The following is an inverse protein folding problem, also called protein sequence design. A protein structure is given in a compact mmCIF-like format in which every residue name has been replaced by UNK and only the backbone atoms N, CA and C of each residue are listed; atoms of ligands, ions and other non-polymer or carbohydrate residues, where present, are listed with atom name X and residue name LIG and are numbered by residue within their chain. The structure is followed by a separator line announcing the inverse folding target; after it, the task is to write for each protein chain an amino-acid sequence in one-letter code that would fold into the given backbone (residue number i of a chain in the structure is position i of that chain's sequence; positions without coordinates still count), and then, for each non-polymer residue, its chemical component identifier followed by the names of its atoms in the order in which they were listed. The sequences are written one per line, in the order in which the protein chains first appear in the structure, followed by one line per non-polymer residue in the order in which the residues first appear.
data_IF_651767225394
#
_entry.id   IF_651767225394
#
_cell.length_a   1.000
_cell.length_b   1.000
_cell.length_c   1.000
_cell.angle_alpha   90.00
_cell.angle_beta   90.00
_cell.angle_gamma   90.00
#
_symmetry.space_group_name_H-M   'P 1'
#
loop_
_entity.id
_entity.type
_entity.pdbx_description
1 polymer ?
#
# COMPACT_ATOMS: atom_id res chain seq x y z
N UNK A 1 -16.35 -11.15 16.91
CA UNK A 1 -15.73 -10.03 17.38
C UNK A 1 -14.19 -10.47 17.99
N UNK A 2 -13.24 -9.44 17.38
CA UNK A 2 -12.02 -9.69 17.84
C UNK A 2 -11.09 -8.31 17.44
N UNK A 3 -10.20 -8.37 18.42
CA UNK A 3 -9.45 -7.09 18.43
C UNK A 3 -8.20 -7.43 17.80
N UNK A 4 -7.25 -6.89 16.82
CA UNK A 4 -5.23 -6.99 16.44
C UNK A 4 -5.13 -5.95 16.49
N UNK A 5 -3.95 -6.45 17.33
CA UNK A 5 -2.82 -5.03 17.38
C UNK A 5 -1.83 -5.12 16.26
N UNK A 6 -1.59 -3.60 15.75
CA UNK A 6 0.04 -3.87 15.30
C UNK A 6 0.96 -4.30 15.52
N UNK A 7 1.88 -4.30 16.92
CA UNK A 7 2.34 -4.49 16.93
C UNK A 7 2.76 -6.47 17.13
N UNK A 8 1.42 -6.98 17.29
CA UNK A 8 1.31 -8.63 17.17
C UNK A 8 0.63 -9.03 15.77
N UNK A 9 0.35 -8.05 15.11
CA UNK A 9 0.79 -8.65 13.33
C UNK A 9 2.31 -8.82 12.95
N UNK A 10 2.68 -7.69 13.25
CA UNK A 10 4.39 -7.89 12.96
C UNK A 10 5.29 -8.99 13.23
N UNK A 11 5.29 -9.55 14.23
CA UNK A 11 5.60 -11.05 14.93
C UNK A 11 5.09 -12.18 14.37
N UNK A 12 3.97 -11.95 13.08
CA UNK A 12 3.62 -12.87 12.50
C UNK A 12 3.61 -12.55 10.56
N UNK A 13 3.53 -14.07 9.80
CA UNK A 13 3.29 -13.87 8.44
C UNK A 13 2.31 -12.74 7.59
N UNK A 14 1.89 -11.86 8.42
CA UNK A 14 1.23 -10.70 8.16
C UNK A 14 1.62 -9.75 8.04
N UNK A 15 3.13 -9.38 8.29
CA UNK A 15 4.06 -8.42 8.45
C UNK A 15 4.91 -8.33 6.62
N UNK A 16 4.80 -7.51 5.90
CA UNK A 16 5.44 -7.76 5.17
C UNK A 16 6.49 -6.21 4.55
N UNK A 17 7.80 -7.01 4.78
CA UNK A 17 8.86 -5.78 4.25
C UNK A 17 8.52 -6.05 2.32
N UNK A 18 8.19 -4.88 1.96
CA UNK A 18 8.24 -4.94 0.55
C UNK A 18 9.11 -4.41 -0.92
N UNK A 19 10.42 -4.00 0.52
CA UNK A 19 11.24 -3.44 -0.17
C UNK A 19 11.38 -2.00 0.12
N UNK A 20 10.25 -1.30 -0.60
CA UNK A 20 10.76 0.50 -0.39
C UNK A 20 9.39 0.56 1.25
N UNK A 21 9.31 0.09 1.82
CA UNK A 21 8.33 0.08 2.89
C UNK A 21 7.90 -1.39 3.58
N UNK A 22 7.15 -1.40 4.60
CA UNK A 22 6.50 -2.00 5.40
C UNK A 22 5.33 -2.26 5.24
N UNK A 23 3.97 -3.09 5.29
CA UNK A 23 2.83 -3.33 5.31
C UNK A 23 2.36 -4.70 6.23
N UNK A 24 1.25 -3.95 7.39
CA UNK A 24 1.33 -4.63 8.38
C UNK A 24 -0.14 -5.21 7.62
N UNK A 25 -0.91 -6.23 7.48
CA UNK A 25 -1.73 -6.94 7.18
C UNK A 25 -2.65 -7.13 7.84
N UNK A 26 -3.60 -5.96 8.70
CA UNK A 26 -4.69 -6.09 9.90
C UNK A 26 -5.59 -7.08 9.07
N UNK A 27 -6.14 -7.14 7.90
CA UNK A 27 -7.39 -7.99 7.66
C UNK A 27 -7.28 -8.00 6.38
N UNK A 28 -7.22 -9.97 6.31
CA UNK A 28 -7.05 -10.22 4.55
C UNK A 28 -8.05 -11.07 4.22
N UNK A 29 -8.14 -11.56 3.21
CA UNK A 29 -9.09 -12.83 2.94
C UNK A 29 -9.82 -13.49 3.91
N UNK A 30 -8.83 -14.56 4.73
CA UNK A 30 -9.25 -14.95 5.21
C UNK A 30 -10.49 -14.83 6.90
N UNK A 31 -10.06 -13.64 7.15
CA UNK A 31 -11.17 -12.64 7.95
C UNK A 31 -12.40 -12.83 7.55
N UNK A 32 -12.58 -12.75 6.61
CA UNK A 32 -14.28 -12.85 5.87
C UNK A 32 -14.62 -11.47 6.29
N UNK A 33 -14.19 -10.44 5.68
CA UNK A 33 -14.81 -9.14 5.89
C UNK A 33 -14.88 -8.70 4.36
N UNK A 34 -14.34 -9.40 3.19
CA UNK A 34 -14.67 -9.09 2.00
C UNK A 34 -13.75 -8.00 1.16
N UNK A 35 -12.57 -7.32 2.14
CA UNK A 35 -11.62 -6.58 1.92
C UNK A 35 -10.67 -6.99 2.85
N UNK A 36 -9.37 -6.26 2.36
CA UNK A 36 -8.48 -5.89 3.13
C UNK A 36 -7.86 -4.89 3.86
N UNK A 37 -7.14 -4.68 4.63
CA UNK A 37 -6.80 -3.19 5.58
C UNK A 37 -5.21 -4.00 6.14
N UNK A 38 -4.65 -2.79 5.41
CA UNK A 38 -3.41 -2.84 5.91
C UNK A 38 -2.68 -1.34 6.30
N UNK A 39 -1.77 -1.56 7.02
CA UNK A 39 -1.35 -0.33 7.76
C UNK A 39 0.16 -0.50 6.97
N UNK A 40 0.37 0.66 6.00
CA UNK A 40 1.57 0.59 4.90
C UNK A 40 2.36 1.80 4.99
N UNK A 41 3.64 1.41 5.47
CA UNK A 41 4.64 2.68 5.31
C UNK A 41 5.48 2.74 4.02
N UNK A 42 5.50 3.69 3.58
CA UNK A 42 6.61 4.10 2.24
C UNK A 42 7.85 4.80 2.77
N UNK A 43 9.11 4.43 2.52
CA UNK A 43 9.99 5.03 3.12
C UNK A 43 10.37 5.88 2.50
N UNK A 44 10.78 7.27 3.14
CA UNK A 44 11.07 8.78 2.53
C UNK A 44 12.52 8.41 1.88
N UNK A 45 12.45 9.19 0.38
CA UNK A 45 13.52 9.07 -0.53
C UNK A 45 12.86 7.66 -1.60
N UNK A 46 12.17 7.20 -1.34
CA UNK A 46 12.10 5.90 -2.17
C UNK A 46 11.05 5.64 -3.42
N UNK A 47 11.25 4.93 -4.17
CA UNK A 47 10.17 4.94 -4.91
C UNK A 47 9.71 3.80 -6.41
N UNK A 48 8.60 3.52 -6.27
CA UNK A 48 8.20 2.15 -6.64
C UNK A 48 7.60 2.41 -7.83
N UNK A 49 7.48 1.40 -9.24
CA UNK A 49 6.62 1.49 -9.91
C UNK A 49 5.33 0.18 -9.94
N UNK A 50 4.32 0.47 -9.37
CA UNK A 50 3.10 -0.75 -8.88
C UNK A 50 2.03 -0.45 -9.67
N UNK A 51 0.94 -1.97 -9.40
CA UNK A 51 0.15 -1.95 -10.26
C UNK A 51 -0.88 -3.14 -9.43
N UNK A 52 -1.72 -2.84 -9.63
CA UNK A 52 -2.51 -3.74 -9.02
C UNK A 52 -3.79 -4.42 -9.73
N UNK A 53 -3.80 -5.45 -10.54
CA UNK A 53 -4.29 -5.82 -11.67
C UNK A 53 -5.64 -6.55 -11.32
N UNK A 54 -5.53 -7.56 -10.39
CA UNK A 54 -6.75 -8.12 -9.51
C UNK A 54 -7.49 -7.48 -8.45
N UNK A 55 -7.02 -6.12 -7.86
CA UNK A 55 -7.47 -5.53 -6.93
C UNK A 55 -8.00 -4.50 -7.30
N UNK A 56 -8.64 -3.22 -6.26
CA UNK A 56 -8.84 -2.06 -6.25
C UNK A 56 -8.13 -1.73 -4.95
N UNK A 57 -7.63 -0.69 -5.00
CA UNK A 57 -7.13 0.27 -3.44
C UNK A 57 -7.46 1.64 -3.59
N UNK A 58 -7.54 2.04 -2.02
CA UNK A 58 -7.92 3.21 -1.95
C UNK A 58 -6.76 3.29 -0.94
N UNK A 59 -6.21 4.56 -0.65
CA UNK A 59 -5.08 4.76 0.06
C UNK A 59 -5.29 5.96 1.11
N UNK A 60 -5.44 5.74 2.17
CA UNK A 60 -5.53 6.94 3.41
C UNK A 60 -4.65 7.32 3.89
N UNK A 61 -3.63 8.52 4.16
CA UNK A 61 -2.46 8.86 4.45
C UNK A 61 -3.41 9.61 5.80
N UNK A 62 -1.90 8.81 6.86
CA UNK A 62 -2.71 9.13 8.45
C UNK A 62 -1.26 10.04 8.87
N UNK A 63 -0.08 9.90 7.88
CA UNK A 63 0.89 10.86 8.95
C UNK A 63 2.08 11.15 7.35
N UNK A 64 2.76 11.83 7.24
CA UNK A 64 3.63 12.06 6.42
C UNK A 64 3.40 12.33 5.26
N UNK A 65 4.18 12.59 4.65
CA UNK A 65 3.51 13.13 3.19
C UNK A 65 4.58 12.26 1.88
N UNK A 66 4.26 12.48 0.86
CA UNK A 66 4.72 11.76 -0.28
C UNK A 66 3.89 12.00 -2.01
N UNK A 67 4.09 11.05 -2.22
CA UNK A 67 3.31 11.49 -4.61
C UNK A 67 2.53 10.53 -4.61
N UNK A 68 1.87 10.24 -5.84
CA UNK A 68 1.62 9.32 -6.23
C UNK A 68 1.43 9.72 -8.42
N UNK A 69 1.98 9.40 -8.66
CA UNK A 69 2.27 9.94 -10.26
C UNK A 69 1.75 8.86 -11.20
N UNK A 70 0.73 9.17 -12.50
CA UNK A 70 0.34 8.05 -12.86
C UNK A 70 0.98 8.10 -14.32
N UNK A 71 0.49 7.07 -15.43
CA UNK A 71 1.67 7.61 -16.91
C UNK A 71 1.77 8.29 -17.39
N UNK A 72 0.53 9.21 -17.32
CA UNK A 72 0.53 10.53 -18.11
C UNK A 72 1.44 11.31 -17.98
N UNK A 73 1.95 11.35 -16.56
CA UNK A 73 2.98 12.95 -16.03
C UNK A 73 2.00 13.17 -14.58
N UNK A 74 0.97 12.70 -14.17
CA UNK A 74 0.45 13.53 -13.56
C UNK A 74 0.68 13.45 -12.25
N UNK A 75 1.34 14.47 -11.63
CA UNK A 75 1.48 14.19 -10.47
C UNK A 75 0.34 14.72 -8.60
N UNK A 76 0.38 13.75 -7.97
CA UNK A 76 -0.22 14.58 -6.66
C UNK A 76 0.41 13.99 -5.67
N UNK A 77 0.78 15.41 -4.93
CA UNK A 77 1.22 15.25 -3.49
C UNK A 77 0.23 14.40 -2.83
N UNK A 78 0.50 13.83 -1.73
CA UNK A 78 -0.12 13.00 -0.49
C UNK A 78 0.68 13.37 0.80
N UNK A 79 -0.37 13.95 1.63
CA UNK A 79 -0.37 14.30 2.70
C UNK A 79 -1.68 13.80 3.83
N UNK A 80 -1.23 14.14 5.49
CA UNK A 80 -2.06 13.18 6.04
C UNK A 80 -3.47 14.13 5.81
N UNK A 81 -4.39 13.37 6.16
CA UNK A 81 -5.75 13.62 5.45
C UNK A 81 -6.27 13.56 4.17
N UNK A 82 -5.37 13.01 3.04
CA UNK A 82 -5.71 12.74 1.82
C UNK A 82 -5.79 11.29 1.63
N UNK A 83 -7.44 11.30 0.64
CA UNK A 83 -7.05 9.67 0.44
C UNK A 83 -7.01 9.54 -1.27
N UNK A 84 -5.86 9.04 -1.97
CA UNK A 84 -6.04 8.48 -3.40
C UNK A 84 -6.58 7.28 -3.47
N UNK A 85 -7.20 7.00 -4.42
CA UNK A 85 -7.98 5.82 -5.04
C UNK A 85 -7.30 5.19 -6.66
N UNK A 86 -6.91 3.97 -6.72
CA UNK A 86 -6.91 3.04 -7.92
C UNK A 86 -8.21 2.45 -8.33
N UNK A 87 -8.58 3.14 -8.99
CA UNK A 87 -10.30 2.70 -9.13
C UNK A 87 -10.19 2.46 -10.33
N UNK A 88 -9.25 1.83 -11.67
CA UNK A 88 -9.23 1.42 -12.86
C UNK A 88 -7.83 0.60 -12.68
N UNK A 89 -7.06 -0.03 -12.34
CA UNK A 89 -6.11 -0.72 -11.83
C UNK A 89 -4.87 0.09 -12.09
N UNK A 90 -5.14 1.10 -11.77
CA UNK A 90 -3.87 2.07 -12.28
C UNK A 90 -2.54 1.75 -11.95
N UNK A 91 -1.95 1.60 -12.73
CA UNK A 91 -0.13 1.76 -12.74
C UNK A 91 -0.01 2.93 -12.53
N UNK A 92 1.08 3.51 -11.68
CA UNK A 92 1.31 4.48 -11.36
C UNK A 92 2.51 3.79 -10.39
N UNK A 93 3.14 5.37 -10.34
CA UNK A 93 4.39 5.45 -9.42
C UNK A 93 3.94 5.87 -7.39
N UNK A 94 4.54 5.08 -7.27
CA UNK A 94 4.46 5.48 -5.54
C UNK A 94 5.69 6.15 -4.63
N UNK A 95 6.12 7.72 -4.39
CA UNK A 95 7.33 8.05 -3.90
C UNK A 95 6.78 8.24 -2.15
N UNK A 96 7.69 8.05 -1.38
CA UNK A 96 7.99 8.53 -0.24
C UNK A 96 8.41 9.95 0.08
N UNK A 97 8.03 10.72 0.68
CA UNK A 97 8.42 12.26 0.74
C UNK A 97 9.91 12.52 1.03
N UNK A 98 10.57 13.90 0.94
CA UNK A 98 11.96 14.19 1.04
C UNK A 98 12.23 13.94 2.12
N UNK A 99 13.22 12.79 3.16
CA UNK A 99 13.25 12.64 4.06
C UNK A 99 12.51 12.76 5.33
N UNK A 100 11.38 12.07 4.52
CA UNK A 100 10.07 11.67 5.84
C UNK A 100 9.20 10.61 5.26
N UNK A 101 8.76 9.70 5.58
CA UNK A 101 7.80 8.44 5.57
C UNK A 101 6.46 8.79 5.18
N UNK A 102 5.94 8.04 4.10
CA UNK A 102 4.33 8.25 4.27
C UNK A 102 3.52 7.34 4.67
N UNK A 103 3.08 7.30 5.67
CA UNK A 103 2.26 6.24 6.18
C UNK A 103 0.28 6.37 6.00
N UNK A 104 -0.24 5.22 5.27
CA UNK A 104 -1.32 4.95 4.68
C UNK A 104 -2.03 3.45 5.29
N UNK A 105 -3.30 3.83 5.34
CA UNK A 105 -4.26 3.01 5.81
C UNK A 105 -4.64 2.05 4.26
N UNK A 106 -4.20 1.74 3.81
CA UNK A 106 -4.23 1.08 2.18
C UNK A 106 -5.67 -0.30 2.47
N UNK A 107 -6.52 0.14 1.73
CA UNK A 107 -7.83 -0.66 2.07
C UNK A 107 -7.60 -1.52 -0.06
N UNK A 108 -7.79 -2.91 0.03
CA UNK A 108 -8.05 -3.76 -0.86
C UNK A 108 -9.29 -4.40 -1.39
N UNK A 109 -10.03 -4.36 -2.56
CA UNK A 109 -11.21 -4.99 -3.25
C UNK A 109 -10.95 -5.93 -4.32
N UNK A 110 -11.17 -6.78 -4.30
CA UNK A 110 -11.27 -8.09 -3.36
C UNK A 110 -10.00 -7.99 -2.40
N UNK A 111 -10.59 -8.69 -1.45
CA UNK A 111 -8.96 -8.85 -0.24
C UNK A 111 -8.16 -9.48 -0.82
N UNK A 112 -6.93 -9.32 -0.09
CA UNK A 112 -5.33 -10.11 -0.58
C UNK A 112 -5.84 -11.40 0.19
N UNK A 113 -4.57 -12.49 -0.32
CA UNK A 113 -5.36 -13.70 0.32
C UNK A 113 -3.84 -13.72 1.54
N UNK A 114 -3.23 -12.91 1.50
CA UNK A 114 -1.82 -12.40 2.24
C UNK A 114 -0.61 -13.06 2.30
N UNK A 115 -0.59 -13.77 0.73
CA UNK A 115 0.75 -14.46 -0.18
C UNK A 115 1.27 -13.25 -0.83
N UNK A 116 0.81 -12.47 -1.51
CA UNK A 116 1.12 -11.36 -2.74
C UNK A 116 2.19 -10.53 -1.57
N UNK A 117 3.48 -10.44 -2.85
CA UNK A 117 3.97 -10.16 -2.54
C UNK A 117 4.59 -8.96 -4.26
N UNK A 118 5.39 -7.43 -3.82
CA UNK A 118 6.09 -6.62 -4.59
C UNK A 118 7.32 -7.27 -5.26
N UNK A 119 7.41 -7.32 -6.44
CA UNK A 119 8.85 -7.31 -7.04
C UNK A 119 9.41 -6.31 -7.68
N UNK A 120 9.95 -5.45 -7.14
CA UNK A 120 10.52 -4.12 -7.29
C UNK A 120 11.34 -4.20 -8.62
N UNK A 121 11.76 -5.36 -8.87
CA UNK A 121 12.86 -5.45 -9.60
C UNK A 121 11.96 -6.06 -11.48
N UNK A 122 10.71 -5.62 -11.61
CA UNK A 122 10.24 -5.69 -12.13
C UNK A 122 9.98 -4.69 -13.18
N UNK A 123 10.57 -4.35 -14.50
CA UNK A 123 10.40 -3.27 -15.11
C UNK A 123 9.37 -3.01 -15.56
N UNK A 124 8.14 -3.65 -15.32
CA UNK A 124 6.94 -3.42 -16.24
C UNK A 124 5.94 -2.87 -15.11
N UNK A 125 6.82 -2.88 -13.64
CA UNK A 125 6.09 -2.28 -12.40
C UNK A 125 5.67 -3.89 -11.90
N UNK A 126 5.66 -3.50 -10.25
CA UNK A 126 5.51 -4.71 -9.55
C UNK A 126 3.63 -4.91 -9.53
N UNK A 127 3.53 -6.14 -9.74
CA UNK A 127 1.94 -6.33 -9.99
C UNK A 127 1.34 -7.41 -8.50
N UNK A 128 0.13 -7.63 -8.58
CA UNK A 128 -0.75 -8.47 -7.96
C UNK A 128 -2.08 -8.02 -8.01
#
# INVERSE_FOLDING_TARGET
MFVRNLIEVELTERFVDWGNGTSHRLLTKDDGMGFTVCHTVVRANSEALLQYRNHLEACYCIKGEGEVEDMDGNVFPIRAGDIYVLDKHDRHYLRGGKDQDLVLVSIFNPPLTGSERHDLNNKSGSQY
#
